data_IF_116616139590
#
_entry.id   IF_116616139590
#
_cell.length_a   1.000
_cell.length_b   1.000
_cell.length_c   1.000
_cell.angle_alpha   90.00
_cell.angle_beta   90.00
_cell.angle_gamma   90.00
#
_symmetry.space_group_name_H-M   'P 1'
#
loop_
_entity.id
_entity.type
_entity.pdbx_description
1 polymer ?
#
# COMPACT_ATOMS: atom_id res chain seq x y z
N UNK A 1 7.71 -13.45 25.59
CA UNK A 1 7.91 -13.15 24.65
C UNK A 1 6.34 -12.95 23.90
N UNK A 2 5.78 -12.01 23.04
CA UNK A 2 4.80 -12.60 22.04
C UNK A 2 5.77 -13.11 20.87
N UNK A 3 4.67 -14.00 20.61
CA UNK A 3 5.12 -14.66 19.38
C UNK A 3 4.67 -13.36 17.75
N UNK A 4 5.40 -13.36 17.38
CA UNK A 4 5.59 -12.56 15.67
C UNK A 4 5.98 -13.27 14.88
N UNK A 5 5.33 -12.33 13.83
CA UNK A 5 5.42 -13.38 12.47
C UNK A 5 6.53 -12.56 11.47
N UNK A 6 7.34 -13.79 11.36
CA UNK A 6 8.57 -13.22 10.84
C UNK A 6 8.72 -12.79 9.13
N UNK A 7 9.00 -11.38 8.82
CA UNK A 7 9.20 -10.90 7.75
C UNK A 7 10.62 -10.51 6.73
N UNK A 8 10.24 -10.30 5.68
CA UNK A 8 11.32 -9.53 4.85
C UNK A 8 11.31 -8.54 4.11
N UNK A 9 11.87 -7.57 3.89
CA UNK A 9 11.53 -6.57 2.98
C UNK A 9 12.61 -6.63 1.33
N UNK A 10 12.05 -6.69 0.34
CA UNK A 10 12.78 -6.90 -0.81
C UNK A 10 13.27 -4.97 -1.09
N UNK A 11 14.20 -4.46 -2.00
CA UNK A 11 14.21 -3.19 -2.44
C UNK A 11 14.83 -2.20 -1.02
N UNK A 12 16.12 -1.96 -1.25
CA UNK A 12 16.70 -1.42 0.39
C UNK A 12 16.79 0.10 -0.08
N UNK A 13 15.51 0.71 -1.10
CA UNK A 13 15.63 2.15 -1.13
C UNK A 13 14.72 2.76 -0.35
N UNK A 14 14.14 3.77 -0.57
CA UNK A 14 13.58 4.93 0.08
C UNK A 14 12.39 4.15 0.94
N UNK A 15 11.36 3.63 -0.27
CA UNK A 15 10.14 2.70 0.41
C UNK A 15 10.55 1.41 1.01
N UNK A 16 11.32 0.42 1.24
CA UNK A 16 11.97 -0.19 1.44
C UNK A 16 12.48 0.25 3.33
N UNK A 17 13.48 1.01 3.35
CA UNK A 17 13.78 1.87 4.59
C UNK A 17 13.27 2.84 5.04
N UNK A 18 11.54 3.38 4.74
CA UNK A 18 10.57 3.34 5.03
C UNK A 18 9.79 2.83 5.93
N UNK A 19 9.65 1.47 4.82
CA UNK A 19 8.63 0.78 5.18
C UNK A 19 9.83 0.16 7.07
N UNK A 20 10.77 -0.55 6.83
CA UNK A 20 11.63 -0.89 8.00
C UNK A 20 11.19 -0.33 9.30
N UNK A 21 11.10 1.14 8.85
CA UNK A 21 11.10 1.78 10.36
C UNK A 21 9.66 1.55 11.07
N UNK A 22 8.69 1.69 10.51
CA UNK A 22 6.96 1.10 10.52
C UNK A 22 7.27 -0.86 11.38
N UNK A 23 7.47 -1.40 10.48
CA UNK A 23 7.89 -2.43 10.83
C UNK A 23 8.74 -2.77 11.77
N UNK A 24 9.64 -2.48 12.64
CA UNK A 24 10.15 -2.22 13.84
C UNK A 24 9.01 -2.31 14.90
N UNK A 25 8.45 -1.17 15.12
CA UNK A 25 7.34 -0.50 15.74
C UNK A 25 6.60 -1.65 16.09
N UNK A 26 5.85 -2.82 14.91
CA UNK A 26 5.06 -3.40 15.01
C UNK A 26 4.87 -4.68 16.43
N UNK A 27 3.73 -4.53 16.87
CA UNK A 27 3.52 -5.86 17.85
C UNK A 27 3.22 -7.12 17.25
N UNK A 28 3.10 -7.67 15.93
CA UNK A 28 2.91 -8.33 15.47
C UNK A 28 3.76 -9.05 14.38
N UNK A 29 4.76 -7.97 13.39
CA UNK A 29 5.36 -8.52 12.54
C UNK A 29 7.01 -8.16 13.19
N UNK A 30 8.37 -9.20 12.89
CA UNK A 30 9.58 -9.21 13.09
C UNK A 30 10.36 -9.25 11.97
N UNK A 31 10.51 -8.15 11.20
CA UNK A 31 11.45 -8.28 10.33
C UNK A 31 13.09 -8.51 10.51
N UNK A 32 13.30 -9.78 10.11
CA UNK A 32 14.58 -10.65 9.98
C UNK A 32 15.21 -10.17 8.76
N UNK A 33 15.16 -9.95 7.91
CA UNK A 33 15.92 -9.40 6.03
C UNK A 33 15.46 -8.47 5.57
N UNK A 34 16.94 -7.80 5.14
CA UNK A 34 16.38 -7.16 3.78
C UNK A 34 17.64 -7.02 2.78
N UNK A 35 16.71 -7.29 1.98
CA UNK A 35 17.47 -7.76 0.20
C UNK A 35 17.30 -7.05 -0.55
N UNK A 36 18.93 -6.75 -0.90
CA UNK A 36 18.90 -5.47 -1.95
C UNK A 36 19.95 -6.29 -2.88
N UNK A 37 20.08 -5.77 -4.33
CA UNK A 37 21.33 -5.94 -4.71
C UNK A 37 22.85 -5.20 -5.01
N UNK A 38 22.54 -4.24 -4.21
CA UNK A 38 23.79 -3.22 -3.85
C UNK A 38 24.39 -3.18 -2.78
N UNK A 39 25.42 -3.85 -2.35
CA UNK A 39 26.50 -3.89 -1.39
C UNK A 39 26.58 -2.76 -0.37
N UNK A 40 26.41 -1.45 -1.07
CA UNK A 40 26.58 -0.15 -0.64
C UNK A 40 25.82 0.32 -0.15
N UNK A 41 24.24 0.05 -0.78
CA UNK A 41 23.13 0.53 -0.62
C UNK A 41 23.03 1.36 1.32
N UNK A 42 22.44 2.35 1.28
CA UNK A 42 22.19 3.26 2.54
C UNK A 42 21.27 1.76 3.49
N UNK A 43 20.27 1.71 2.84
CA UNK A 43 18.91 0.98 3.20
C UNK A 43 19.54 -0.12 3.89
N UNK A 44 20.66 -1.16 3.07
CA UNK A 44 21.29 -2.16 3.46
C UNK A 44 21.93 -1.95 4.72
N UNK A 45 23.15 -1.07 4.69
CA UNK A 45 23.60 -0.65 5.87
C UNK A 45 22.79 -0.44 7.37
N UNK A 46 21.88 0.56 7.09
CA UNK A 46 20.84 0.58 7.95
C UNK A 46 19.79 -0.46 8.72
N UNK A 47 19.61 -1.39 7.70
CA UNK A 47 18.89 -2.53 8.14
C UNK A 47 19.97 -3.75 8.73
N UNK A 48 21.69 -3.61 8.71
CA UNK A 48 22.10 -4.60 9.47
C UNK A 48 22.96 -3.77 10.92
N UNK A 49 22.67 -2.62 10.70
CA UNK A 49 22.60 -1.23 12.39
C UNK A 49 21.55 -1.76 13.13
N UNK A 50 20.26 -2.07 12.57
CA UNK A 50 18.89 -2.67 13.06
C UNK A 50 19.26 -4.32 13.30
N UNK A 51 20.09 -4.98 13.00
CA UNK A 51 20.20 -6.38 13.63
C UNK A 51 19.70 -7.14 12.37
N UNK A 52 19.50 -6.96 11.45
CA UNK A 52 18.62 -7.67 10.43
C UNK A 52 19.83 -8.52 9.48
N UNK A 53 19.35 -9.68 9.44
CA UNK A 53 20.18 -10.18 8.14
C UNK A 53 20.20 -9.43 7.06
N UNK A 54 21.21 -9.39 6.05
CA UNK A 54 21.20 -9.03 4.70
C UNK A 54 21.92 -9.00 3.70
N UNK A 55 21.45 -9.29 2.32
CA UNK A 55 22.17 -9.68 1.09
C UNK A 55 21.75 -8.84 0.38
N UNK A 56 23.11 -8.90 -0.66
CA UNK A 56 23.08 -8.18 -1.93
C UNK A 56 22.79 -8.84 -3.42
N UNK A 57 22.43 -10.10 -2.78
CA UNK A 57 22.27 -11.27 -4.04
C UNK A 57 21.10 -11.41 -4.60
N UNK A 58 20.25 -9.94 -4.76
CA UNK A 58 18.61 -10.22 -4.33
C UNK A 58 18.03 -10.85 -4.06
N UNK A 59 16.72 -11.55 -4.46
CA UNK A 59 16.07 -12.69 -3.75
C UNK A 59 16.42 -14.12 -3.35
N UNK A 60 17.52 -14.45 -4.77
CA UNK A 60 17.84 -15.66 -4.65
C UNK A 60 19.11 -15.80 -3.27
N UNK A 61 19.65 -14.75 -2.69
CA UNK A 61 20.20 -14.78 -1.35
C UNK A 61 19.55 -14.89 -0.35
N UNK A 62 18.34 -14.63 -0.02
CA UNK A 62 17.36 -14.74 0.63
C UNK A 62 16.63 -16.74 0.30
N UNK A 63 16.67 -16.97 -0.92
CA UNK A 63 15.83 -18.28 -0.62
C UNK A 63 16.48 -19.50 0.07
N UNK A 64 17.68 -19.50 0.06
CA UNK A 64 18.18 -20.69 1.01
C UNK A 64 17.99 -20.35 2.78
N UNK A 65 17.80 -19.25 2.61
CA UNK A 65 17.00 -19.09 4.45
C UNK A 65 15.68 -18.87 5.00
N UNK A 66 14.87 -18.51 4.14
CA UNK A 66 13.14 -18.85 4.14
C UNK A 66 12.88 -19.68 5.29
N UNK A 67 12.80 -20.93 4.85
CA UNK A 67 12.22 -22.42 5.93
C UNK A 67 13.08 -22.08 7.15
N UNK A 68 14.67 -21.85 7.73
CA UNK A 68 15.46 -21.92 8.63
C UNK A 68 15.09 -20.38 9.69
N UNK A 69 14.99 -19.40 9.13
CA UNK A 69 14.79 -18.31 9.55
C UNK A 69 13.52 -17.98 9.93
N UNK A 70 12.22 -19.04 9.15
CA UNK A 70 11.05 -18.62 9.22
C UNK A 70 10.04 -17.21 8.73
N UNK A 71 10.49 -17.41 8.07
CA UNK A 71 9.52 -15.79 6.75
C UNK A 71 8.69 -16.58 5.87
N UNK A 72 7.59 -15.64 6.78
CA UNK A 72 6.41 -15.91 6.47
C UNK A 72 5.31 -14.85 5.30
N UNK A 73 6.28 -13.80 5.12
CA UNK A 73 5.43 -12.20 4.58
C UNK A 73 7.08 -11.88 4.31
N UNK A 74 6.78 -11.66 2.84
CA UNK A 74 7.49 -10.77 2.39
C UNK A 74 7.36 -9.34 1.75
N UNK A 75 8.02 -8.23 1.94
CA UNK A 75 7.35 -6.89 1.31
C UNK A 75 8.00 -6.97 -0.11
N UNK A 76 7.60 -6.83 -1.41
CA UNK A 76 8.43 -5.96 -2.48
C UNK A 76 8.51 -4.52 -2.61
N UNK A 77 9.31 -3.73 -2.71
CA UNK A 77 9.51 -2.39 -3.08
C UNK A 77 10.63 -2.24 -4.11
N UNK A 78 10.31 -3.38 -5.05
CA UNK A 78 11.70 -2.86 -5.99
C UNK A 78 10.99 -2.63 -7.49
N UNK A 79 10.99 -2.80 -8.42
CA UNK A 79 10.19 -2.93 -9.90
C UNK A 79 9.14 -3.82 -10.46
N UNK A 80 8.34 -3.52 -11.28
CA UNK A 80 7.26 -4.39 -11.69
C UNK A 80 8.41 -5.01 -12.28
N UNK A 81 9.06 -4.99 -13.06
CA UNK A 81 10.06 -6.09 -13.53
C UNK A 81 10.18 -7.80 -13.03
N UNK A 82 10.66 -7.23 -11.99
CA UNK A 82 11.62 -8.31 -10.89
C UNK A 82 10.41 -8.78 -10.11
N UNK A 83 9.48 -8.11 -9.98
CA UNK A 83 8.21 -8.84 -9.10
C UNK A 83 7.77 -10.49 -9.07
N UNK A 84 7.35 -10.17 -9.92
CA UNK A 84 6.49 -11.76 -10.74
C UNK A 84 7.88 -13.15 -10.70
N UNK A 85 8.84 -12.53 -10.84
CA UNK A 85 10.22 -13.65 -10.66
C UNK A 85 10.02 -13.57 -9.27
N UNK A 86 10.45 -12.70 -8.23
CA UNK A 86 10.34 -12.57 -6.57
C UNK A 86 9.16 -13.22 -5.93
N UNK A 87 7.85 -13.01 -6.60
CA UNK A 87 6.67 -13.79 -5.75
C UNK A 87 6.81 -14.92 -6.66
N UNK A 88 6.86 -15.64 -7.08
CA UNK A 88 6.67 -16.74 -8.24
C UNK A 88 8.07 -18.05 -6.99
N UNK A 89 9.19 -17.32 -6.99
CA UNK A 89 10.00 -18.15 -5.95
C UNK A 89 9.60 -18.26 -4.35
N UNK A 90 9.10 -17.11 -4.16
CA UNK A 90 8.97 -17.03 -2.63
C UNK A 90 7.45 -17.71 -2.11
N UNK A 91 6.40 -17.43 -3.29
CA UNK A 91 5.16 -18.62 -3.15
C UNK A 91 5.51 -19.45 -3.35
N UNK A 92 6.54 -20.38 -4.15
CA UNK A 92 7.12 -21.60 -3.86
C UNK A 92 7.61 -22.26 -2.15
N UNK A 93 8.26 -21.43 -1.71
CA UNK A 93 8.47 -21.59 -0.43
C UNK A 93 7.33 -21.23 0.97
N UNK A 94 6.14 -20.87 0.41
CA UNK A 94 4.95 -20.54 1.64
C UNK A 94 4.96 -19.27 1.70
N UNK A 95 5.92 -18.02 0.88
CA UNK A 95 5.84 -16.71 1.78
C UNK A 95 4.39 -16.07 0.96
N UNK A 96 3.43 -15.19 2.20
CA UNK A 96 2.80 -14.36 1.48
C UNK A 96 3.28 -12.75 0.68
N UNK A 97 3.46 -12.55 -0.18
CA UNK A 97 3.60 -11.35 -1.12
C UNK A 97 2.72 -9.96 -0.57
N UNK A 98 3.25 -8.88 0.23
CA UNK A 98 2.91 -7.83 -0.18
C UNK A 98 3.21 -6.88 -1.14
N UNK A 99 2.88 -6.78 -2.20
CA UNK A 99 3.74 -6.07 -3.41
C UNK A 99 3.35 -4.31 -3.37
N UNK A 100 4.26 -3.55 -3.79
CA UNK A 100 4.35 -2.15 -3.12
C UNK A 100 5.01 -1.97 -4.83
N UNK A 101 4.65 -2.85 -5.82
CA UNK A 101 5.48 -2.08 -6.96
C UNK A 101 4.37 -1.98 -8.06
N UNK A 102 4.64 -1.27 -9.10
CA UNK A 102 3.18 -0.76 -10.00
C UNK A 102 3.03 -2.71 -10.91
N UNK A 103 3.60 -3.84 -10.64
CA UNK A 103 3.40 -4.68 -11.47
C UNK A 103 1.85 -5.47 -11.58
N UNK A 104 0.87 -4.58 -10.66
CA UNK A 104 -0.59 -5.10 -10.89
C UNK A 104 -0.46 -6.57 -11.08
N UNK A 105 -0.08 -7.79 -9.91
CA UNK A 105 0.07 -8.98 -9.65
C UNK A 105 -0.79 -9.48 -8.65
N UNK A 106 -1.80 -9.94 -8.40
CA UNK A 106 -2.15 -10.41 -7.30
C UNK A 106 -3.48 -9.42 -7.19
N UNK A 107 -4.66 -9.74 -6.76
CA UNK A 107 -5.63 -8.57 -5.93
C UNK A 107 -5.44 -7.69 -5.42
N UNK A 108 -6.05 -6.17 -5.50
CA UNK A 108 -5.97 -5.11 -5.32
C UNK A 108 -5.79 -5.15 -4.15
N UNK A 109 -5.46 -4.39 -3.24
CA UNK A 109 -5.66 -4.15 -1.65
C UNK A 109 -5.72 -2.88 -1.15
N UNK A 110 -6.79 -2.31 -0.32
CA UNK A 110 -6.74 -1.19 0.50
C UNK A 110 -7.32 -1.77 1.42
N UNK A 111 -6.50 -1.29 2.71
CA UNK A 111 -6.92 -1.92 3.90
C UNK A 111 -8.11 -1.69 4.70
N UNK A 112 -8.71 -0.53 4.73
CA UNK A 112 -9.94 -0.47 5.28
C UNK A 112 -10.89 -0.69 4.49
N UNK A 113 -10.96 -0.93 3.07
CA UNK A 113 -11.70 -1.10 1.74
C UNK A 113 -12.70 -2.75 2.02
N UNK A 114 -10.92 -3.71 1.41
CA UNK A 114 -11.13 -5.03 1.15
C UNK A 114 -10.38 -6.14 1.53
N UNK A 115 -9.30 -5.38 2.42
CA UNK A 115 -8.54 -6.33 2.95
C UNK A 115 -9.02 -7.62 3.54
N UNK A 116 -10.33 -7.83 4.41
CA UNK A 116 -10.70 -8.86 4.56
C UNK A 116 -11.07 -10.03 3.57
N UNK A 117 -11.56 -9.50 2.65
CA UNK A 117 -11.86 -10.58 0.99
C UNK A 117 -10.80 -10.94 1.21
N UNK A 118 -9.71 -10.48 1.08
CA UNK A 118 -7.92 -11.41 0.59
C UNK A 118 -7.64 -12.54 1.97
N UNK A 119 -8.16 -12.04 3.20
CA UNK A 119 -7.73 -12.84 4.30
C UNK A 119 -8.18 -14.58 4.19
N UNK A 120 -7.94 -15.42 3.96
CA UNK A 120 -8.24 -16.65 3.85
C UNK A 120 -8.54 -17.03 1.89
N UNK A 121 -8.43 -16.17 1.34
CA UNK A 121 -8.90 -16.08 0.12
C UNK A 121 -7.91 -17.28 -1.00
N UNK A 122 -6.90 -17.54 -0.26
CA UNK A 122 -5.87 -18.55 -0.52
C UNK A 122 -4.69 -18.00 -1.45
N UNK A 123 -5.10 -16.84 -1.61
CA UNK A 123 -4.19 -15.70 -2.76
C UNK A 123 -2.94 -15.35 -1.74
N UNK A 124 -1.64 -15.63 -2.76
CA UNK A 124 -0.17 -15.43 -1.52
C UNK A 124 0.40 -14.41 -2.33
N UNK A 125 -0.31 -13.30 -3.51
CA UNK A 125 -0.06 -12.40 -3.25
C UNK A 125 -0.97 -10.98 -3.31
N UNK A 126 -0.74 -9.80 -2.28
CA UNK A 126 -1.71 -8.73 -3.04
C UNK A 126 -1.05 -7.46 -2.79
N UNK A 127 -1.70 -6.88 -4.30
CA UNK A 127 -0.93 -5.72 -4.31
C UNK A 127 -1.68 -4.44 -3.70
N UNK A 128 -0.58 -3.84 -3.92
CA UNK A 128 -1.11 -2.29 -3.09
C UNK A 128 -1.76 -1.26 -3.48
N UNK A 129 -1.69 -1.74 -5.22
CA UNK A 129 -2.32 -0.23 -5.95
C UNK A 129 -1.02 0.94 -6.25
N UNK A 130 -1.24 2.00 -5.71
CA UNK A 130 -0.47 3.01 -5.84
C UNK A 130 -0.69 4.27 -4.64
N UNK A 131 0.20 4.92 -4.27
CA UNK A 131 0.13 5.78 -3.06
C UNK A 131 -1.06 6.56 -3.21
N UNK A 132 -1.16 7.15 -4.07
CA UNK A 132 -2.67 7.70 -4.76
C UNK A 132 -3.62 6.78 -4.73
N UNK A 133 -3.41 5.94 -5.22
CA UNK A 133 -5.25 4.85 -4.92
C UNK A 133 -4.76 4.25 -3.51
N UNK A 134 -4.11 4.36 -2.60
CA UNK A 134 -4.56 4.44 -1.41
C UNK A 134 -4.97 5.32 -0.31
N UNK A 135 -4.75 6.62 -1.03
CA UNK A 135 -5.45 7.81 -0.23
C UNK A 135 -6.72 8.00 -0.65
N UNK A 136 -6.89 7.63 -1.97
CA UNK A 136 -8.27 8.30 -2.52
C UNK A 136 -9.33 7.16 -2.70
N UNK A 137 -9.09 5.93 -3.13
CA UNK A 137 -10.14 4.62 -3.03
C UNK A 137 -10.83 4.49 -1.53
N UNK A 138 -10.40 4.49 -0.70
CA UNK A 138 -11.25 5.23 0.53
C UNK A 138 -12.43 5.81 0.59
N UNK A 139 -12.19 7.12 -0.18
CA UNK A 139 -13.18 7.86 -0.15
C UNK A 139 -14.35 7.37 -1.55
N UNK A 140 -13.71 7.15 -2.45
CA UNK A 140 -14.59 6.66 -3.30
C UNK A 140 -15.65 5.37 -2.81
N UNK A 141 -14.81 4.36 -2.04
CA UNK A 141 -15.97 3.53 -1.34
C UNK A 141 -16.43 3.93 -0.59
N UNK A 142 -16.09 4.69 0.04
CA UNK A 142 -17.10 5.55 1.33
C UNK A 142 -18.40 5.98 1.03
N UNK A 143 -18.30 6.78 -0.37
CA UNK A 143 -19.45 7.39 -1.74
C UNK A 143 -20.16 6.05 -1.69
N UNK A 144 -19.58 5.08 -2.50
CA UNK A 144 -20.10 3.96 -3.54
C UNK A 144 -20.65 3.27 -3.07
N UNK A 145 -20.80 2.88 -1.07
CA UNK A 145 -21.38 2.12 -0.46
C UNK A 145 -22.36 2.39 0.06
N UNK A 146 -22.86 3.65 -0.28
CA UNK A 146 -24.17 4.47 0.40
C UNK A 146 -24.62 4.23 -0.98
N UNK A 147 -24.35 4.72 -2.27
CA UNK A 147 -24.94 4.66 -3.35
C UNK A 147 -24.10 4.73 -4.83
N UNK A 148 -24.88 3.94 -5.76
CA UNK A 148 -23.87 3.48 -6.65
C UNK A 148 -23.34 4.66 -7.80
N UNK A 149 -22.19 4.79 -8.18
CA UNK A 149 -21.25 5.66 -8.66
C UNK A 149 -21.13 5.15 -9.91
N UNK A 150 -21.26 5.66 -10.67
CA UNK A 150 -21.29 5.48 -12.56
C UNK A 150 -19.80 6.09 -12.95
N UNK A 151 -19.15 7.17 -12.23
CA UNK A 151 -17.54 7.69 -12.54
C UNK A 151 -17.08 8.26 -11.17
N UNK A 152 -15.72 7.17 -11.15
CA UNK A 152 -15.28 7.97 -10.07
C UNK A 152 -13.67 8.69 -10.45
N UNK A 153 -13.26 9.72 -10.71
CA UNK A 153 -12.54 10.27 -10.88
C UNK A 153 -10.90 10.97 -9.61
N UNK A 154 -9.88 10.31 -9.90
CA UNK A 154 -9.12 10.96 -8.08
C UNK A 154 -7.82 11.55 -9.08
N UNK A 155 -7.20 12.75 -8.09
CA UNK A 155 -6.30 13.44 -8.97
C UNK A 155 -5.22 13.86 -7.59
N UNK A 156 -4.69 12.92 -7.38
CA UNK A 156 -3.26 12.85 -6.66
C UNK A 156 -2.02 13.63 -7.16
N UNK A 157 -1.97 14.82 -6.11
CA UNK A 157 -0.96 15.79 -6.04
C UNK A 157 0.13 15.73 -5.09
N UNK A 158 1.16 15.19 -5.68
CA UNK A 158 2.57 15.04 -4.55
C UNK A 158 3.63 16.37 -5.12
N UNK A 159 4.72 16.45 -3.95
CA UNK A 159 5.84 17.12 -4.15
C UNK A 159 6.98 16.23 -5.42
N UNK A 160 7.18 16.83 -6.28
CA UNK A 160 8.51 16.33 -7.28
C UNK A 160 9.35 16.09 -6.53
N UNK A 161 9.77 16.01 -5.01
CA UNK A 161 10.95 15.85 -4.54
C UNK A 161 10.92 14.42 -3.95
N UNK A 162 9.70 13.68 -3.94
CA UNK A 162 9.23 12.53 -3.18
C UNK A 162 8.82 11.59 -4.30
N UNK A 163 8.61 11.78 -5.65
CA UNK A 163 8.90 11.37 -6.94
C UNK A 163 10.10 10.67 -7.06
N UNK A 164 10.28 9.11 -7.11
CA UNK A 164 11.59 8.74 -7.77
C UNK A 164 11.64 8.85 -9.02
N UNK A 165 12.83 8.01 -9.57
CA UNK A 165 12.91 7.92 -11.12
C UNK A 165 11.83 6.45 -11.65
N UNK A 166 11.59 5.90 -10.72
CA UNK A 166 10.89 4.36 -11.21
C UNK A 166 9.42 5.18 -10.86
N UNK A 167 8.91 5.93 -10.64
CA UNK A 167 7.76 6.41 -10.63
C UNK A 167 7.94 7.40 -11.55
N UNK A 168 8.36 7.79 -12.12
CA UNK A 168 8.27 9.20 -13.44
C UNK A 168 8.35 7.98 -14.44
N UNK A 169 9.07 6.86 -14.78
CA UNK A 169 9.09 6.17 -15.77
C UNK A 169 8.02 5.28 -15.85
N UNK A 170 7.36 5.15 -14.92
CA UNK A 170 5.88 4.12 -14.64
C UNK A 170 4.64 5.05 -14.25
N UNK A 171 4.42 5.88 -14.56
CA UNK A 171 3.55 7.03 -14.78
C UNK A 171 2.20 6.54 -15.47
N UNK A 172 2.17 5.98 -16.29
CA UNK A 172 0.87 5.39 -17.41
C UNK A 172 0.54 4.27 -16.62
N UNK A 173 1.56 3.57 -15.72
CA UNK A 173 1.40 2.34 -14.98
C UNK A 173 0.40 2.59 -13.90
N UNK A 174 1.05 3.67 -13.26
CA UNK A 174 0.72 4.80 -11.88
C UNK A 174 -1.16 4.64 -12.43
N UNK A 175 -1.36 5.87 -13.40
CA UNK A 175 -2.46 6.25 -13.92
C UNK A 175 -3.30 4.81 -14.00
N UNK A 176 -3.02 3.77 -15.03
CA UNK A 176 -4.06 2.44 -15.39
C UNK A 176 -4.03 1.84 -14.17
N UNK A 177 -2.95 1.37 -13.30
CA UNK A 177 -3.92 0.60 -11.88
C UNK A 177 -4.35 1.31 -11.16
N UNK A 178 -4.38 2.70 -11.08
CA UNK A 178 -4.87 3.31 -10.08
C UNK A 178 -6.87 3.74 -10.50
N UNK A 179 -6.81 3.60 -12.09
CA UNK A 179 -7.66 3.60 -12.73
C UNK A 179 -8.66 2.79 -12.26
N UNK A 180 -8.19 1.39 -13.04
CA UNK A 180 -8.25 0.12 -12.76
C UNK A 180 -9.10 -0.37 -11.33
N UNK A 181 -8.74 0.25 -10.38
CA UNK A 181 -8.65 -0.12 -8.94
C UNK A 181 -9.57 1.12 -8.07
N UNK A 182 -9.59 2.18 -8.96
CA UNK A 182 -10.85 2.88 -8.65
C UNK A 182 -12.41 2.30 -8.93
N UNK A 183 -12.47 1.59 -9.94
CA UNK A 183 -13.61 1.08 -10.27
C UNK A 183 -13.74 -0.45 -9.52
N UNK A 184 -12.84 -1.25 -9.11
CA UNK A 184 -12.93 -2.75 -8.62
C UNK A 184 -12.87 -2.38 -7.50
N UNK A 185 -12.47 -1.67 -6.60
CA UNK A 185 -12.09 -1.73 -4.89
C UNK A 185 -12.37 -0.15 -4.73
N UNK A 186 -12.70 0.51 -5.53
CA UNK A 186 -13.81 1.68 -4.67
C UNK A 186 -15.22 1.25 -5.03
N UNK A 187 -15.07 0.77 -6.20
CA UNK A 187 -17.11 0.38 -6.55
C UNK A 187 -17.49 1.33 -7.43
N UNK A 188 -16.90 2.28 -8.21
CA UNK A 188 -17.55 2.75 -9.66
C UNK A 188 -17.13 1.91 -10.79
N UNK A 189 -18.39 2.41 -11.39
CA UNK A 189 -18.43 1.81 -12.92
C UNK A 189 -17.44 1.83 -13.76
N UNK A 190 -16.75 3.38 -13.73
CA UNK A 190 -15.70 3.14 -14.36
C UNK A 190 -14.97 5.12 -13.41
N UNK A 191 -13.26 4.11 -13.42
CA UNK A 191 -12.43 4.74 -12.91
C UNK A 191 -11.74 5.28 -13.72
N UNK A 192 -10.80 6.68 -13.21
CA UNK A 192 -10.06 7.96 -13.75
C UNK A 192 -9.14 7.64 -12.98
N UNK A 193 -7.60 8.07 -13.13
CA UNK A 193 -6.66 8.67 -11.68
C UNK A 193 -5.94 9.72 -13.09
N UNK A 194 -5.18 10.64 -12.06
CA UNK A 194 -4.76 11.90 -12.76
C UNK A 194 -3.64 12.04 -11.48
N UNK A 195 -2.23 11.93 -11.95
CA UNK A 195 -1.29 12.45 -11.01
C UNK A 195 -0.74 13.57 -11.26
N UNK A 196 -0.24 14.33 -10.50
CA UNK A 196 0.07 15.97 -11.04
C UNK A 196 1.47 15.83 -9.93
N UNK A 197 2.76 16.10 -10.57
CA UNK A 197 3.94 15.53 -10.06
C UNK A 197 4.66 17.65 -9.79
N UNK A 198 4.33 18.19 -8.31
CA UNK A 198 4.24 19.61 -8.46
C UNK A 198 5.88 19.56 -7.86
N UNK A 199 6.28 20.50 -8.55
CA UNK A 199 7.81 21.16 -8.38
C UNK A 199 7.81 22.56 -7.51
N UNK A 200 6.56 22.88 -6.75
CA UNK A 200 6.98 23.99 -5.71
C UNK A 200 8.52 24.08 -4.36
N UNK A 201 8.61 25.13 -4.09
CA UNK A 201 9.41 25.06 -2.94
C UNK A 201 9.27 26.09 -2.07
N UNK A 202 8.86 25.66 -1.03
CA UNK A 202 9.00 24.35 -0.17
C UNK A 202 8.00 23.18 -0.66
N UNK A 203 8.30 22.49 -0.28
CA UNK A 203 7.50 21.22 -1.01
C UNK A 203 6.20 21.00 -0.08
N UNK A 204 5.35 20.97 -1.26
CA UNK A 204 3.97 20.89 -0.95
C UNK A 204 3.57 19.10 -0.26
N UNK A 205 2.27 18.90 1.24
CA UNK A 205 1.96 17.80 1.48
C UNK A 205 1.49 17.66 0.61
N UNK A 206 1.58 16.24 0.08
CA UNK A 206 0.31 15.53 -0.45
C UNK A 206 -0.75 16.21 -0.45
N UNK A 207 -1.71 16.64 -1.90
CA UNK A 207 -3.30 16.83 -2.08
C UNK A 207 -3.79 16.41 -2.87
N UNK A 208 -4.77 15.74 -2.34
CA UNK A 208 -5.74 14.71 -3.48
C UNK A 208 -6.87 15.18 -3.74
N UNK A 209 -7.49 14.62 -4.50
CA UNK A 209 -9.30 15.14 -4.88
C UNK A 209 -9.62 14.39 -5.50
N UNK A 210 -11.32 13.79 -4.63
CA UNK A 210 -12.13 12.68 -5.61
C UNK A 210 -13.34 13.04 -5.94
N UNK A 211 -13.62 12.69 -7.28
CA UNK A 211 -14.59 13.14 -7.76
C UNK A 211 -15.45 12.09 -8.06
N UNK A 212 -17.02 11.76 -7.29
CA UNK A 212 -17.65 10.78 -7.87
C UNK A 212 -19.10 11.22 -8.73
N UNK A 213 -19.31 11.06 -9.70
CA UNK A 213 -20.83 10.94 -9.80
C UNK A 213 -21.85 9.71 -9.83
N UNK A 214 -22.61 10.15 -8.59
CA UNK A 214 -23.88 9.31 -8.03
C UNK A 214 -24.85 8.49 -8.93
N UNK A 215 -25.22 8.01 -8.98
CA UNK A 215 -26.81 7.34 -9.91
C UNK A 215 -28.05 7.67 -9.26
N UNK A 216 -28.55 8.86 -10.08
CA UNK A 216 -29.46 9.83 -9.27
C UNK A 216 -28.71 10.80 -8.24
N UNK A 217 -29.78 11.47 -7.25
CA UNK A 217 -29.56 12.55 -6.20
C UNK A 217 -28.85 11.68 -5.07
N UNK A 218 -27.71 12.33 -4.79
CA UNK A 218 -26.52 11.69 -3.72
C UNK A 218 -27.91 12.11 -2.43
N UNK A 219 -27.61 10.78 -1.26
CA UNK A 219 -27.77 10.57 0.14
C UNK A 219 -26.93 11.52 0.40
N UNK A 220 -27.25 12.75 0.63
CA UNK A 220 -25.45 13.48 1.18
C UNK A 220 -25.59 13.36 2.92
N UNK A 221 -26.79 13.15 3.91
CA UNK A 221 -26.52 13.22 5.36
C UNK A 221 -25.92 11.69 5.37
N UNK A 222 -26.05 10.36 4.27
CA UNK A 222 -25.40 9.22 4.93
C UNK A 222 -24.40 9.00 4.05
N UNK A 223 -23.75 9.91 3.12
CA UNK A 223 -22.61 10.03 2.16
C UNK A 223 -21.62 10.71 3.44
N UNK A 224 -22.00 11.65 4.22
CA UNK A 224 -20.55 12.40 4.98
C UNK A 224 -20.64 11.90 6.28
N UNK A 225 -21.38 11.00 6.68
CA UNK A 225 -21.30 10.08 7.72
C UNK A 225 -20.39 8.86 7.47
N UNK A 226 -20.76 8.44 6.14
CA UNK A 226 -19.98 7.38 5.14
C UNK A 226 -18.27 7.46 5.23
N UNK A 227 -18.34 9.05 4.29
CA UNK A 227 -16.75 9.75 4.28
C UNK A 227 -16.27 9.78 5.97
N UNK A 228 -16.47 10.18 6.94
CA UNK A 228 -15.90 10.46 8.42
C UNK A 228 -15.67 9.69 8.81
N UNK A 229 -16.91 7.87 8.86
CA UNK A 229 -16.29 6.84 9.31
C UNK A 229 -15.19 6.44 8.66
N UNK A 230 -15.03 6.30 6.98
CA UNK A 230 -13.62 5.61 6.56
C UNK A 230 -12.44 6.83 6.57
N UNK A 231 -12.64 8.06 7.23
CA UNK A 231 -11.63 8.81 7.00
C UNK A 231 -10.81 8.35 8.86
N UNK A 232 -11.95 8.29 9.62
CA UNK A 232 -10.67 7.64 11.02
C UNK A 232 -10.67 6.39 10.83
N UNK A 233 -11.26 5.46 10.22
CA UNK A 233 -10.46 4.26 9.71
C UNK A 233 -9.24 4.28 9.22
N UNK A 234 -8.73 4.85 8.52
CA UNK A 234 -8.01 5.65 7.64
C UNK A 234 -6.84 5.93 8.42
N UNK A 235 -7.16 6.70 8.82
CA UNK A 235 -6.39 7.52 10.51
C UNK A 235 -5.58 6.67 11.69
N UNK A 236 -6.07 5.19 11.15
CA UNK A 236 -5.66 4.07 12.69
C UNK A 236 -4.34 3.78 12.17
N UNK A 237 -3.80 3.63 11.17
CA UNK A 237 -2.75 3.60 10.46
C UNK A 237 -1.97 4.70 9.36
N UNK A 238 -3.02 5.91 9.36
CA UNK A 238 -2.05 6.91 8.48
C UNK A 238 -2.34 8.37 9.46
N UNK A 239 -2.03 8.80 10.82
CA UNK A 239 -2.55 9.62 11.29
C UNK A 239 -2.31 10.96 10.62
N UNK A 240 -1.56 11.16 9.71
CA UNK A 240 -1.44 12.46 9.08
C UNK A 240 -2.68 12.54 7.51
N UNK A 241 -3.46 11.70 7.90
CA UNK A 241 -4.37 11.85 6.51
C UNK A 241 -5.94 12.71 7.27
N UNK A 242 -5.95 13.44 6.23
CA UNK A 242 -6.88 14.82 7.03
C UNK A 242 -8.12 14.80 5.62
N UNK A 243 -9.11 15.02 6.10
CA UNK A 243 -10.13 15.84 5.34
C UNK A 243 -9.85 17.02 5.18
N UNK A 244 -10.17 18.16 4.00
CA UNK A 244 -9.47 19.66 3.71
C UNK A 244 -10.41 19.67 4.04
N UNK A 245 -11.59 19.40 2.46
CA UNK A 245 -13.30 20.44 2.55
C UNK A 245 -13.68 19.19 1.96
N UNK A 246 -15.23 19.11 1.97
CA UNK A 246 -15.98 17.93 1.48
C UNK A 246 -17.19 17.15 2.81
N UNK A 247 -17.88 16.63 2.09
CA UNK A 247 -17.97 16.27 0.79
C UNK A 247 -19.13 17.45 0.45
N UNK A 248 -18.60 17.81 -0.59
CA UNK A 248 -18.80 18.85 -1.21
C UNK A 248 -20.36 18.28 -2.38
N UNK A 249 -21.40 18.55 -2.10
CA UNK A 249 -22.18 18.28 -3.36
C UNK A 249 -23.25 19.53 -4.47
N UNK A 250 -22.91 19.06 -5.74
CA UNK A 250 -23.09 19.88 -7.19
C UNK A 250 -23.79 19.08 -7.96
N UNK A 251 -24.99 18.97 -8.14
CA UNK A 251 -25.78 17.85 -8.46
C UNK A 251 -25.33 16.41 -7.87
N UNK A 252 -24.94 15.71 -8.45
CA UNK A 252 -24.96 14.41 -8.63
C UNK A 252 -23.49 14.14 -8.79
N UNK A 253 -22.62 15.19 -8.61
CA UNK A 253 -21.36 14.87 -8.35
C UNK A 253 -20.81 15.21 -6.72
N UNK A 254 -20.30 14.45 -6.45
CA UNK A 254 -19.55 14.64 -4.84
C UNK A 254 -18.02 14.44 -5.15
N UNK A 255 -17.76 15.52 -4.20
CA UNK A 255 -16.20 15.57 -4.27
C UNK A 255 -15.36 16.32 -2.74
N UNK A 256 -14.25 15.22 -2.62
CA UNK A 256 -14.10 15.17 -1.51
C UNK A 256 -12.39 15.66 -1.74
N UNK A 257 -11.93 16.65 -0.22
CA UNK A 257 -10.38 17.07 -0.81
C UNK A 257 -9.96 16.93 0.52
N UNK A 258 -8.51 16.17 0.24
CA UNK A 258 -7.72 15.34 1.14
C UNK A 258 -6.29 15.91 0.94
N UNK A 259 -5.61 15.86 2.51
CA UNK A 259 -4.29 16.13 2.56
C UNK A 259 -3.62 14.90 3.62
N UNK A 260 -2.07 14.85 2.39
CA UNK A 260 -2.07 13.63 3.72
C UNK A 260 -0.22 14.03 3.79
N UNK A 261 -0.21 13.91 5.06
CA UNK A 261 1.05 13.92 6.08
C UNK A 261 1.69 13.04 6.06
N UNK A 262 2.89 12.83 6.41
CA UNK A 262 3.68 11.58 6.38
C UNK A 262 4.10 11.82 8.21
N UNK A 263 4.68 10.95 8.17
CA UNK A 263 4.87 10.65 9.58
C UNK A 263 6.43 11.30 10.09
N UNK A 264 7.43 11.43 9.38
CA UNK A 264 8.57 12.11 9.13
C UNK A 264 9.40 10.75 9.76
N UNK A 265 9.63 10.02 9.51
CA UNK A 265 10.44 8.78 10.81
C UNK A 265 11.59 8.56 9.92
N UNK A 266 11.94 8.02 8.70
CA UNK A 266 12.74 7.77 7.69
C UNK A 266 12.26 9.29 6.40
N UNK A 267 11.00 9.39 5.86
CA UNK A 267 11.10 10.24 4.91
C UNK A 267 10.44 11.53 5.04
N UNK A 268 10.90 12.47 4.85
CA UNK A 268 10.42 14.07 5.43
C UNK A 268 8.85 14.34 5.56
N UNK A 269 8.07 14.84 6.37
CA UNK A 269 6.69 14.79 6.01
C UNK A 269 5.65 15.18 5.37
N UNK A 270 6.08 15.78 3.77
CA UNK A 270 6.04 15.87 2.63
C UNK A 270 6.28 14.59 1.62
N UNK A 271 6.87 13.92 2.02
CA UNK A 271 6.56 12.78 1.54
C UNK A 271 5.47 12.23 1.63
N UNK A 272 4.33 12.47 2.17
CA UNK A 272 3.00 11.53 2.57
C UNK A 272 2.64 10.38 1.78
N UNK A 273 2.82 10.68 0.48
CA UNK A 273 2.70 9.58 -0.82
C UNK A 273 3.38 8.21 -0.75
N UNK A 274 4.60 8.61 -0.32
CA UNK A 274 5.47 7.25 0.06
C UNK A 274 5.08 7.09 1.41
N UNK A 275 4.66 7.68 2.69
CA UNK A 275 4.23 7.26 3.82
C UNK A 275 3.06 6.23 4.19
N UNK A 276 1.83 6.85 3.32
CA UNK A 276 0.72 6.04 2.84
C UNK A 276 0.85 4.66 2.11
N UNK A 277 1.91 4.60 1.63
CA UNK A 277 2.16 3.53 0.99
C UNK A 277 2.47 2.32 1.64
N UNK A 278 3.57 2.97 2.31
CA UNK A 278 4.02 2.10 3.41
C UNK A 278 3.49 1.66 4.94
N UNK A 279 2.92 2.75 5.16
CA UNK A 279 1.63 2.47 5.93
C UNK A 279 0.69 1.34 5.77
N UNK A 280 -0.09 1.21 4.29
CA UNK A 280 -1.20 0.53 3.84
C UNK A 280 -0.43 -0.77 4.27
N UNK A 281 1.06 -0.70 3.20
CA UNK A 281 1.62 -2.02 3.22
C UNK A 281 1.74 -2.71 4.84
N UNK A 282 2.23 -1.50 5.90
CA UNK A 282 2.35 -2.63 7.33
C UNK A 282 1.06 -3.23 7.75
N UNK A 283 0.00 -1.96 7.74
CA UNK A 283 -1.24 -2.70 8.61
C UNK A 283 -1.76 -3.57 7.46
N UNK A 284 -1.80 -3.92 5.93
CA UNK A 284 -2.12 -5.14 5.40
C UNK A 284 -1.30 -6.17 5.78
N UNK A 285 -0.14 -6.61 6.17
CA UNK A 285 0.58 -7.26 6.84
C UNK A 285 0.41 -8.06 8.45
N UNK A 286 0.18 -6.75 8.91
CA UNK A 286 -0.42 -6.69 10.64
C UNK A 286 -1.64 -7.95 10.40
N UNK A 287 -2.15 -7.36 9.93
CA UNK A 287 -3.90 -7.70 9.63
C UNK A 287 -3.62 -9.63 9.39
N UNK A 288 -2.91 -9.72 8.44
CA UNK A 288 -2.23 -11.11 8.13
C UNK A 288 -1.98 -11.88 8.90
N UNK A 289 -1.02 -11.21 9.75
CA UNK A 289 0.00 -11.77 10.69
C UNK A 289 -1.06 -11.86 12.23
N UNK A 290 -1.76 -10.93 12.49
CA UNK A 290 -3.06 -11.36 13.49
C UNK A 290 -3.91 -13.01 13.02
N UNK A 291 -4.40 -12.74 11.85
CA UNK A 291 -4.91 -14.16 11.57
C UNK A 291 -4.35 -15.16 11.89
N UNK A 292 -2.95 -15.19 11.10
CA UNK A 292 -1.64 -16.39 11.48
C UNK A 292 -1.25 -16.62 12.45
N UNK A 293 -1.56 -15.36 13.42
CA UNK A 293 -0.99 -15.92 15.33
C UNK A 293 -2.14 -16.45 16.12
N UNK A 294 -3.51 -16.28 15.47
CA UNK A 294 -4.71 -16.74 16.21
C UNK A 294 -4.81 -18.60 15.47
N UNK A 295 -4.73 -18.71 14.19
CA UNK A 295 -4.56 -20.02 14.27
C UNK A 295 -5.76 -19.97 12.93
N UNK A 296 -6.34 -18.68 12.66
CA UNK A 296 -7.44 -18.84 11.59
C UNK A 296 -6.99 -18.77 10.33
N UNK A 297 -5.49 -18.72 10.03
CA UNK A 297 -5.16 -18.42 8.30
C UNK A 297 -4.22 -19.46 8.75
N UNK A 298 -3.64 -20.05 7.52
CA UNK A 298 -2.81 -21.11 7.48
C UNK A 298 -2.05 -20.64 5.73
N UNK A 299 -1.15 -20.03 5.40
CA UNK A 299 -0.66 -20.11 3.84
C UNK A 299 -0.35 -21.23 3.52
N UNK A 300 -0.44 -21.50 2.07
CA UNK A 300 -0.36 -22.85 1.22
C UNK A 300 1.06 -22.60 1.28
N UNK A 301 1.53 -24.01 1.76
CA UNK A 301 2.61 -24.88 1.69
C UNK A 301 2.86 -25.33 -0.08
N UNK A 302 3.47 -24.74 -0.42
CA UNK A 302 4.40 -24.89 -1.58
C UNK A 302 3.96 -27.00 -2.11
N UNK A 303 3.79 -27.84 -1.10
CA UNK A 303 2.96 -28.94 -1.28
C UNK A 303 1.54 -29.14 -1.96
N UNK A 304 0.47 -28.06 -1.74
CA UNK A 304 -0.47 -27.82 -2.24
C UNK A 304 -0.94 -27.03 -3.07
N UNK A 305 0.25 -26.78 -4.22
CA UNK A 305 -0.10 -25.70 -5.21
C UNK A 305 0.73 -26.57 -6.75
N UNK A 306 0.72 -28.09 -6.24
CA UNK A 306 0.73 -28.93 -7.81
C UNK A 306 -0.17 -30.06 -7.87
#
# INVERSE_FOLDING_TARGET
MTRKIRCALIGPGNIGTDLLAKLMRSPVLEPVWMVGIDPDSDGLKRARELGLKTTADGVDGLLPHVQADGVQIAFDATSAYVHAENSRKLNALGVLMIDLTPAAIGPYCVPPVNLMDHIGSGEMNVNMVTCGGQATIPMVRAISRVQPVSYGEIVATVSSRSVGPGTRKNIDEFTRTTAAAVAQVGGAKQGKAIIVINPADPPLIMRDTVHCLTEGTPDEARIVESVHAMIADVQRYVPGYRLVNGPVFDGNRVSVYLEVEGLGDYLPKYAGNLDIMTAAAARTAEMFAEELLAGRLTLASAAQAA
#
